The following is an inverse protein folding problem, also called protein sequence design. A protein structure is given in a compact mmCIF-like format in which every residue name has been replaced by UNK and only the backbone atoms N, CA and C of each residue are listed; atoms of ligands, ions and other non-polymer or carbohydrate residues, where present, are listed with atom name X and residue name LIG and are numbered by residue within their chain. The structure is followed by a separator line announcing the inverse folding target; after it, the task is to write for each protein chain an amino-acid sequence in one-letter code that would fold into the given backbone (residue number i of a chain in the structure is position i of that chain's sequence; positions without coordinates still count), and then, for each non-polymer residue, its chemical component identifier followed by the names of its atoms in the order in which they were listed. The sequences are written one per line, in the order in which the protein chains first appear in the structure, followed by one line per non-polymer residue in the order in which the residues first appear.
data_IF_423592167802
#
_entry.id   IF_423592167802
#
_cell.length_a   1.000
_cell.length_b   1.000
_cell.length_c   1.000
_cell.angle_alpha   90.00
_cell.angle_beta   90.00
_cell.angle_gamma   90.00
#
_symmetry.space_group_name_H-M   'P 1'
#
loop_
_entity.id
_entity.type
_entity.pdbx_description
1 polymer ?
#
# COMPACT_ATOMS: atom_id res chain seq x y z
N UNK A 1 9.15 -13.61 7.64
CA UNK A 1 8.13 -12.38 8.12
C UNK A 1 6.78 -12.17 7.47
N UNK A 2 5.91 -12.23 7.61
CA UNK A 2 4.79 -11.36 6.20
C UNK A 2 3.59 -10.94 7.11
N UNK A 3 3.11 -10.49 6.39
CA UNK A 3 1.24 -10.17 7.08
C UNK A 3 0.11 -10.81 5.29
N UNK A 4 -0.49 -11.16 6.25
CA UNK A 4 -1.88 -12.34 5.49
C UNK A 4 -2.98 -11.68 5.49
N UNK A 5 -3.62 -10.82 4.54
CA UNK A 5 -5.10 -10.52 5.27
C UNK A 5 -6.23 -10.87 3.65
N UNK A 6 -6.75 -12.11 4.34
CA UNK A 6 -7.95 -12.38 3.76
C UNK A 6 -9.11 -11.65 3.64
N UNK A 7 -9.95 -11.55 2.60
CA UNK A 7 -11.05 -11.04 2.02
C UNK A 7 -12.41 -11.98 2.38
N UNK A 8 -13.28 -11.59 3.30
CA UNK A 8 -14.66 -12.64 3.34
C UNK A 8 -15.35 -13.04 1.86
N UNK A 9 -15.22 -12.12 1.38
CA UNK A 9 -15.67 -12.37 -0.07
C UNK A 9 -14.58 -11.41 -0.96
N UNK A 10 -14.76 -11.77 -2.82
CA UNK A 10 -13.61 -11.28 -3.55
C UNK A 10 -13.63 -9.98 -3.95
N UNK A 11 -12.53 -9.01 -3.81
CA UNK A 11 -12.83 -7.54 -4.26
C UNK A 11 -12.12 -7.11 -5.44
N UNK A 12 -13.03 -6.49 -5.65
CA UNK A 12 -12.52 -5.43 -6.96
C UNK A 12 -10.67 -4.86 -6.48
N UNK A 13 -10.03 -5.23 -7.09
CA UNK A 13 -8.38 -4.56 -6.74
C UNK A 13 -7.62 -3.83 -8.41
N UNK A 14 -7.59 -2.36 -7.45
CA UNK A 14 -6.43 -1.81 -8.56
C UNK A 14 -5.06 -1.36 -7.73
N UNK A 15 -4.08 -1.84 -8.16
CA UNK A 15 -2.75 -1.70 -7.82
C UNK A 15 -1.69 -2.12 -8.43
N UNK A 16 -0.91 -1.18 -7.85
CA UNK A 16 0.81 -1.47 -8.67
C UNK A 16 2.05 -2.31 -8.22
N UNK A 17 1.00 -3.57 -7.61
CA UNK A 17 1.97 -4.55 -6.46
C UNK A 17 2.37 -5.75 -7.90
N UNK A 18 3.67 -5.72 -7.42
CA UNK A 18 4.47 -6.94 -8.16
C UNK A 18 3.98 -8.25 -8.17
N UNK A 19 2.95 -8.33 -7.11
CA UNK A 19 1.97 -9.71 -7.62
C UNK A 19 0.51 -9.86 -7.69
N UNK A 20 0.05 -9.95 -8.40
CA UNK A 20 -1.57 -9.70 -9.62
C UNK A 20 -2.05 -8.08 -9.27
N UNK A 21 -0.84 -7.32 -9.69
CA UNK A 21 -1.05 -5.97 -10.02
C UNK A 21 -1.69 -5.62 -11.06
N UNK A 22 -2.12 -4.22 -11.53
CA UNK A 22 -3.55 -3.86 -12.32
C UNK A 22 -4.78 -3.80 -11.83
N UNK A 23 -5.54 -4.22 -13.05
CA UNK A 23 -6.84 -4.40 -12.41
C UNK A 23 -7.73 -5.81 -11.82
N UNK A 24 -7.66 -6.85 -10.92
CA UNK A 24 -7.91 -7.84 -10.52
C UNK A 24 -8.78 -8.13 -9.61
N UNK A 25 -9.32 -9.21 -9.62
CA UNK A 25 -10.03 -10.11 -8.42
C UNK A 25 -9.84 -10.82 -7.36
N UNK A 26 -9.85 -9.92 -6.52
CA UNK A 26 -8.50 -10.36 -4.99
C UNK A 26 -9.17 -10.61 -4.01
N UNK A 27 -8.71 -12.03 -3.16
CA UNK A 27 -9.02 -12.59 -2.43
C UNK A 27 -8.64 -12.46 -0.81
N UNK A 28 -7.51 -11.12 -1.06
CA UNK A 28 -7.05 -10.98 -0.37
C UNK A 28 -5.74 -9.80 -0.77
N UNK A 29 -4.83 -9.93 0.03
CA UNK A 29 -3.36 -9.18 0.08
C UNK A 29 -2.41 -9.90 1.15
N UNK A 30 -1.36 -9.97 0.88
CA UNK A 30 0.02 -10.05 1.69
C UNK A 30 0.98 -8.80 1.66
N UNK A 31 1.43 -8.56 2.92
CA UNK A 31 2.98 -7.89 2.46
C UNK A 31 4.10 -8.92 2.60
N UNK A 32 4.61 -9.12 2.00
CA UNK A 32 6.30 -10.55 2.25
C UNK A 32 7.53 -9.44 2.41
N UNK A 33 8.13 -9.83 3.34
CA UNK A 33 9.07 -9.30 3.97
C UNK A 33 10.93 -10.23 2.81
N UNK A 34 11.25 -9.24 2.32
CA UNK A 34 12.50 -9.59 1.75
C UNK A 34 13.77 -8.92 2.45
N UNK A 35 14.74 -9.59 2.01
CA UNK A 35 16.00 -8.86 2.30
C UNK A 35 16.50 -7.60 1.56
N UNK A 36 17.13 -6.37 2.25
CA UNK A 36 17.50 -5.24 1.85
C UNK A 36 18.14 -5.22 0.37
N UNK A 37 19.10 -6.34 0.41
CA UNK A 37 19.53 -6.58 -1.27
C UNK A 37 19.01 -7.41 -1.67
N UNK A 38 17.83 -7.62 -1.54
CA UNK A 38 17.23 -8.46 -2.86
C UNK A 38 17.03 -8.36 -4.39
N UNK A 39 17.42 -9.32 -4.48
CA UNK A 39 17.88 -9.24 -6.23
C UNK A 39 17.05 -10.24 -7.06
N UNK A 40 16.30 -11.14 -6.27
CA UNK A 40 15.51 -12.31 -6.68
C UNK A 40 14.50 -12.00 -7.73
N UNK A 41 13.85 -13.06 -8.29
CA UNK A 41 12.80 -13.34 -9.48
C UNK A 41 11.39 -12.90 -8.70
N UNK A 42 11.19 -11.72 -8.53
CA UNK A 42 9.97 -10.86 -7.98
C UNK A 42 8.53 -11.95 -7.71
N UNK A 43 8.19 -12.27 -9.31
CA UNK A 43 7.36 -12.96 -9.61
C UNK A 43 7.13 -14.01 -9.23
N UNK A 44 8.33 -14.57 -9.63
CA UNK A 44 8.26 -15.97 -8.84
C UNK A 44 8.38 -16.41 -7.48
N UNK A 45 9.12 -15.75 -6.90
CA UNK A 45 8.96 -15.41 -4.83
C UNK A 45 7.89 -15.24 -4.83
N UNK A 46 6.75 -14.47 -5.27
CA UNK A 46 5.50 -14.32 -4.79
C UNK A 46 4.77 -15.36 -5.32
N UNK A 47 4.80 -15.79 -6.17
CA UNK A 47 3.93 -16.83 -6.64
C UNK A 47 4.61 -18.01 -5.71
N UNK A 48 5.46 -18.68 -5.24
CA UNK A 48 5.84 -19.11 -4.22
C UNK A 48 5.54 -19.27 -2.56
N UNK A 49 5.45 -17.81 -2.71
CA UNK A 49 4.81 -17.73 -1.02
C UNK A 49 3.50 -17.64 -0.93
N UNK A 50 2.51 -17.28 -1.87
CA UNK A 50 0.96 -17.80 -2.02
C UNK A 50 0.92 -19.37 -2.22
N UNK A 51 1.49 -20.03 -3.06
CA UNK A 51 1.34 -21.39 -3.14
C UNK A 51 2.11 -22.21 -1.82
N UNK A 52 2.72 -21.79 -0.57
CA UNK A 52 3.61 -22.24 0.33
C UNK A 52 2.57 -22.01 1.67
N UNK A 53 1.62 -20.42 1.48
CA UNK A 53 1.13 -20.30 2.08
C UNK A 53 -0.93 -20.53 1.88
N UNK A 54 -1.20 -21.19 0.94
CA UNK A 54 -2.34 -22.37 0.52
C UNK A 54 -3.25 -21.00 0.01
N UNK A 55 -2.89 -19.84 -0.08
CA UNK A 55 -3.46 -18.69 -1.18
C UNK A 55 -3.63 -18.98 -2.30
N UNK A 56 -4.68 -18.08 -2.93
CA UNK A 56 -5.12 -17.83 -4.37
C UNK A 56 -5.65 -16.95 -4.57
N UNK A 57 -5.13 -16.01 -5.69
CA UNK A 57 -5.98 -14.42 -5.90
C UNK A 57 -5.73 -13.20 -4.71
N UNK A 58 -4.70 -13.58 -4.55
CA UNK A 58 -3.64 -12.69 -3.59
C UNK A 58 -3.55 -11.50 -3.93
N UNK A 59 -3.43 -10.01 -3.94
CA UNK A 59 -2.36 -9.32 -4.23
C UNK A 59 -1.01 -9.28 -3.14
N UNK A 60 -0.02 -9.07 -4.08
CA UNK A 60 1.08 -9.12 -3.11
C UNK A 60 2.26 -8.21 -3.35
N UNK A 61 2.59 -7.75 -1.78
CA UNK A 61 3.49 -6.20 -2.06
C UNK A 61 4.68 -7.02 -1.37
N UNK A 62 5.94 -6.42 -1.36
CA UNK A 62 7.11 -6.68 -0.79
C UNK A 62 7.70 -5.72 -0.31
N UNK A 63 8.20 -5.77 1.07
CA UNK A 63 8.92 -4.97 1.71
C UNK A 63 10.31 -5.09 2.62
N UNK A 64 11.60 -4.93 2.72
CA UNK A 64 12.83 -5.28 3.50
C UNK A 64 12.58 -4.21 4.85
N UNK A 65 11.47 -3.77 5.45
CA UNK A 65 10.61 -3.62 6.81
C UNK A 65 10.09 -4.42 6.84
N UNK A 66 10.80 -4.92 8.42
CA UNK A 66 10.40 -5.73 9.11
C UNK A 66 8.48 -5.66 10.08
N UNK A 67 8.03 -6.14 9.33
CA UNK A 67 6.79 -6.21 9.14
C UNK A 67 5.88 -6.05 10.24
N UNK A 68 6.15 -6.91 11.09
CA UNK A 68 5.71 -6.94 12.70
C UNK A 68 6.12 -6.03 13.04
N UNK A 69 7.67 -5.18 13.54
CA UNK A 69 7.19 -3.86 13.72
C UNK A 69 6.87 -3.07 13.35
N UNK A 70 6.44 -2.89 11.64
CA UNK A 70 6.39 -1.31 11.15
C UNK A 70 4.82 -1.68 10.96
N UNK A 71 3.82 -2.93 10.53
CA UNK A 71 2.92 -2.71 10.33
C UNK A 71 2.17 -1.83 10.81
N UNK A 72 1.25 -1.03 10.54
CA UNK A 72 0.24 0.16 11.27
C UNK A 72 -0.76 0.36 10.51
N UNK A 73 -2.29 0.10 10.92
CA UNK A 73 -3.34 0.55 10.61
C UNK A 73 -4.39 1.50 11.05
N UNK A 74 -5.23 1.72 10.21
CA UNK A 74 -6.14 2.76 10.81
C UNK A 74 -7.44 2.63 10.15
N UNK A 75 -8.52 3.13 10.49
CA UNK A 75 -10.15 2.58 9.90
C UNK A 75 -10.55 4.03 10.43
N UNK A 76 -11.49 4.61 9.18
CA UNK A 76 -12.01 5.56 9.17
C UNK A 76 -13.02 5.79 8.73
N UNK A 77 -13.91 5.31 8.88
CA UNK A 77 -15.54 4.92 8.43
C UNK A 77 -15.44 3.91 7.61
N UNK A 78 -15.74 3.76 6.14
CA UNK A 78 -15.63 2.30 5.46
C UNK A 78 -14.17 2.16 5.19
N UNK A 79 -13.13 3.15 5.56
CA UNK A 79 -12.34 2.65 4.94
C UNK A 79 -11.04 2.39 5.85
N UNK A 80 -10.40 1.02 5.68
CA UNK A 80 -8.90 0.63 6.31
C UNK A 80 -7.96 0.71 5.68
N UNK A 81 -6.81 1.04 5.88
CA UNK A 81 -5.65 1.80 5.52
C UNK A 81 -4.34 0.47 6.52
N UNK A 82 -3.73 -0.04 5.56
CA UNK A 82 -2.63 -0.75 5.88
C UNK A 82 -1.34 -0.36 5.41
N UNK A 83 -0.28 0.06 6.13
CA UNK A 83 0.57 0.14 5.81
C UNK A 83 2.03 -0.34 6.41
N UNK A 84 2.63 -0.56 5.91
CA UNK A 84 4.29 -0.79 6.01
C UNK A 84 5.01 0.42 5.27
N UNK A 85 6.08 0.98 6.12
CA UNK A 85 7.05 2.36 5.40
C UNK A 85 8.72 1.86 6.07
N UNK A 86 9.21 2.41 5.50
CA UNK A 86 10.98 2.47 5.33
C UNK A 86 11.23 3.32 4.57
N UNK A 87 12.03 4.45 5.19
CA UNK A 87 12.36 5.33 4.06
C UNK A 87 14.23 5.43 4.09
N UNK A 88 15.06 5.12 3.69
CA UNK A 88 15.87 5.19 3.69
C UNK A 88 16.37 5.69 1.67
N UNK A 89 15.74 5.59 1.31
CA UNK A 89 15.87 6.08 -0.37
C UNK A 89 14.82 6.85 -0.56
N UNK A 90 14.17 8.25 -0.43
CA UNK A 90 13.37 9.40 -0.51
C UNK A 90 13.91 9.30 -2.09
N UNK A 91 12.70 9.59 -2.65
CA UNK A 91 12.77 9.59 -3.62
C UNK A 91 11.14 11.27 -4.37
N UNK A 92 12.10 12.14 -5.18
CA UNK A 92 10.60 13.16 -5.80
C UNK A 92 10.74 12.80 -6.95
N UNK A 93 9.12 12.55 -7.41
CA UNK A 93 8.87 12.98 -8.53
C UNK A 93 8.99 14.07 -9.66
N UNK A 94 9.61 13.72 -10.58
CA UNK A 94 10.27 14.78 -11.36
C UNK A 94 11.44 14.84 -11.64
N UNK A 95 12.62 14.00 -10.65
CA UNK A 95 13.53 14.15 -9.83
C UNK A 95 14.58 13.10 -10.58
N UNK A 96 15.52 13.08 -10.78
CA UNK A 96 16.61 11.65 -10.84
C UNK A 96 16.79 10.70 -9.72
N UNK A 97 16.12 9.43 -9.71
CA UNK A 97 16.34 8.67 -8.08
C UNK A 97 17.76 8.85 -7.93
N UNK A 98 17.51 8.70 -5.96
CA UNK A 98 18.81 8.30 -5.84
C UNK A 98 19.15 6.46 -5.81
N UNK A 99 20.56 5.74 -5.38
CA UNK A 99 20.62 4.34 -5.93
C UNK A 99 19.40 3.56 -5.33
N UNK A 100 18.85 2.77 -5.97
CA UNK A 100 17.85 2.06 -5.57
C UNK A 100 18.61 1.09 -4.71
N UNK A 101 17.78 1.12 -3.90
CA UNK A 101 17.43 0.55 -2.13
C UNK A 101 15.96 -0.19 -1.89
N UNK A 102 16.52 -1.50 -1.38
CA UNK A 102 14.77 -2.09 -1.16
C UNK A 102 13.97 -2.14 -0.28
N UNK A 103 14.22 -0.81 0.75
CA UNK A 103 12.90 0.08 1.37
C UNK A 103 12.14 0.97 0.84
N UNK A 104 10.73 0.82 1.14
CA UNK A 104 9.60 0.90 0.72
C UNK A 104 8.74 1.41 0.98
N UNK A 105 7.48 2.03 1.00
CA UNK A 105 6.40 2.48 1.33
C UNK A 105 4.98 1.79 0.41
N UNK A 106 4.77 0.48 1.69
CA UNK A 106 3.74 -0.01 0.94
C UNK A 106 2.51 0.15 1.52
N UNK A 107 1.05 0.59 0.72
CA UNK A 107 -0.15 0.95 1.27
C UNK A 107 -0.78 0.27 0.81
N UNK A 108 -2.32 -0.56 1.33
CA UNK A 108 -3.62 -1.51 1.16
C UNK A 108 -4.44 -0.68 1.64
N UNK A 109 -5.47 -0.11 0.83
CA UNK A 109 -6.83 0.32 1.25
C UNK A 109 -7.66 -0.76 0.78
N UNK A 110 -8.75 -0.95 2.09
CA UNK A 110 -9.83 -1.93 1.93
C UNK A 110 -11.01 -1.20 2.14
N UNK A 111 -11.70 -0.66 1.27
CA UNK A 111 -13.01 0.34 1.56
C UNK A 111 -13.96 -0.79 1.44
N UNK A 112 -15.13 -0.58 2.28
CA UNK A 112 -16.02 -1.37 2.26
C UNK A 112 -17.40 -0.32 1.75
N UNK A 113 -17.81 -0.20 0.40
CA UNK A 113 -18.29 0.54 -0.25
C UNK A 113 -17.90 0.03 -1.32
N UNK A 114 -18.99 0.26 -2.92
CA UNK A 114 -18.90 -0.14 -3.58
C UNK A 114 -18.30 0.88 -4.90
N UNK A 115 -17.27 0.87 -5.79
CA UNK A 115 -16.60 1.51 -6.15
C UNK A 115 -16.52 1.25 -7.97
N UNK A 116 -16.66 2.33 -8.88
CA UNK A 116 -16.32 2.03 -10.01
C UNK A 116 -14.83 1.77 -10.27
N UNK A 117 -14.56 1.38 -11.54
CA UNK A 117 -13.12 1.62 -11.56
C UNK A 117 -12.44 2.98 -11.64
N UNK A 118 -12.91 3.79 -12.17
CA UNK A 118 -12.68 5.23 -11.87
C UNK A 118 -12.64 5.96 -10.28
N UNK A 119 -13.25 5.65 -9.40
CA UNK A 119 -13.07 5.51 -8.00
C UNK A 119 -12.04 5.00 -7.26
N UNK A 120 -11.79 3.90 -8.09
CA UNK A 120 -10.48 3.09 -7.77
C UNK A 120 -9.16 3.72 -8.04
N UNK A 121 -9.15 4.70 -9.00
CA UNK A 121 -7.91 4.76 -9.71
C UNK A 121 -8.15 6.29 -9.05
N UNK A 122 -9.41 7.36 -8.67
CA UNK A 122 -9.26 8.34 -8.12
C UNK A 122 -8.88 8.32 -6.54
N UNK A 123 -9.19 6.87 -6.03
CA UNK A 123 -8.62 6.21 -4.76
C UNK A 123 -7.02 6.52 -4.72
N UNK A 124 -6.42 6.08 -5.36
CA UNK A 124 -4.91 5.88 -5.50
C UNK A 124 -4.57 7.62 -5.72
N UNK A 125 -4.91 8.07 -6.23
CA UNK A 125 -4.49 9.55 -6.62
C UNK A 125 -4.82 10.00 -5.01
N UNK A 126 -5.94 10.30 -4.25
CA UNK A 126 -6.41 11.05 -2.98
C UNK A 126 -5.23 10.01 -2.03
N UNK A 127 -5.26 8.80 -2.02
CA UNK A 127 -4.07 8.42 -0.99
C UNK A 127 -2.50 8.51 -1.17
N UNK A 128 -1.84 8.63 -2.49
CA UNK A 128 -0.96 9.39 -3.05
C UNK A 128 -0.74 10.52 -2.61
N UNK A 129 -1.10 11.49 -2.94
CA UNK A 129 -1.11 13.62 -2.04
C UNK A 129 -1.35 12.59 -0.65
N UNK A 130 -2.27 12.06 0.18
CA UNK A 130 -1.92 12.12 1.11
C UNK A 130 -0.81 11.55 2.03
N UNK A 131 -0.18 10.15 1.09
CA UNK A 131 0.94 9.77 1.59
C UNK A 131 1.86 11.14 0.91
N UNK A 132 2.04 11.76 0.01
CA UNK A 132 3.22 13.20 0.04
C UNK A 132 2.82 14.09 1.13
N UNK A 133 2.43 14.54 1.16
CA UNK A 133 1.42 15.36 2.18
C UNK A 133 1.93 15.00 3.58
N UNK A 134 1.94 13.55 4.67
CA UNK A 134 2.32 12.93 5.43
C UNK A 134 3.95 12.91 5.91
N UNK A 135 4.62 12.61 4.07
CA UNK A 135 6.29 12.62 4.34
C UNK A 135 6.84 13.77 4.56
N UNK A 136 6.25 15.10 3.67
CA UNK A 136 6.52 16.48 3.70
C UNK A 136 5.93 17.22 5.12
N UNK A 137 5.41 16.86 5.95
CA UNK A 137 4.67 17.10 7.16
C UNK A 137 5.83 16.54 8.60
N UNK A 138 6.67 15.43 7.87
CA UNK A 138 7.18 14.44 9.17
C UNK A 138 8.52 15.17 9.05
N UNK A 139 9.08 15.88 8.01
CA UNK A 139 10.10 16.48 7.34
C UNK A 139 11.56 16.29 6.40
N UNK A 140 10.60 14.84 5.31
CA UNK A 140 10.95 13.98 4.25
C UNK A 140 10.85 15.42 3.07
N UNK A 141 11.93 15.40 2.72
CA UNK A 141 11.90 16.10 1.49
C UNK A 141 11.68 14.74 0.32
N UNK A 142 10.67 14.30 0.11
CA UNK A 142 10.06 13.27 -0.62
C UNK A 142 9.15 13.25 -0.48
N UNK A 143 8.71 13.03 -2.10
CA UNK A 143 7.15 12.85 -2.26
C UNK A 143 7.06 10.71 -2.38
N UNK A 144 7.54 10.28 -1.89
CA UNK A 144 7.58 8.30 -1.86
C UNK A 144 9.12 7.92 -1.86
N UNK A 145 9.02 6.68 -2.33
CA UNK A 145 10.50 5.76 -2.30
C UNK A 145 10.57 5.46 -3.66
N UNK A 146 12.06 5.13 -4.06
CA UNK A 146 12.16 4.39 -5.33
C UNK A 146 11.09 3.51 -5.90
N UNK A 147 10.43 2.53 -4.94
CA UNK A 147 9.27 1.62 -5.31
C UNK A 147 8.08 1.13 -4.51
N UNK A 148 7.52 2.48 -4.42
CA UNK A 148 6.25 2.57 -3.48
C UNK A 148 4.75 1.52 -4.07
N UNK A 149 4.41 0.69 -3.25
CA UNK A 149 3.49 -0.33 -3.73
C UNK A 149 1.78 0.73 -3.05
N UNK A 150 1.07 0.69 -4.24
CA UNK A 150 -0.72 1.25 -3.68
C UNK A 150 -1.12 0.25 -4.11
N UNK A 151 -2.01 -0.36 -2.99
CA UNK A 151 -3.64 -1.08 -3.49
C UNK A 151 -4.41 -0.97 -3.29
N UNK A 152 -5.99 -0.55 -3.86
CA UNK A 152 -7.15 -0.37 -3.37
C UNK A 152 -7.56 -1.79 -3.32
N UNK A 153 -8.79 -1.92 -2.62
CA UNK A 153 -9.91 -3.24 -2.84
C UNK A 153 -10.87 -2.48 -2.31
N UNK A 154 -11.99 -2.87 -2.61
CA UNK A 154 -13.79 -2.46 -2.89
C UNK A 154 -14.18 -3.37 -3.02
N UNK A 155 -15.93 -3.39 -3.29
CA UNK A 155 -16.79 -4.10 -3.92
C UNK A 155 -16.84 -3.05 -4.84
N UNK A 156 -17.48 -4.33 -6.21
CA UNK A 156 -17.87 -3.09 -7.22
C UNK A 156 -18.96 -2.74 -7.24
N UNK A 157 -19.47 -1.26 -7.45
CA UNK A 157 -20.69 -0.41 -7.35
C UNK A 157 -20.51 0.83 -8.38
N UNK A 158 -21.54 1.80 -7.35
CA UNK A 158 -22.07 3.01 -8.19
C UNK A 158 -21.30 3.96 -7.68
N UNK A 159 -20.31 3.93 -6.50
CA UNK A 159 -19.44 5.13 -6.37
C UNK A 159 -18.82 5.67 -6.95
N UNK A 160 -18.68 6.99 -8.07
CA UNK A 160 -17.91 7.32 -8.66
C UNK A 160 -16.81 8.32 -8.44
N UNK A 161 -16.90 8.95 -7.10
CA UNK A 161 -15.65 9.62 -6.91
C UNK A 161 -15.40 9.60 -5.88
N UNK A 162 -13.79 9.65 -5.51
CA UNK A 162 -13.39 9.15 -4.17
C UNK A 162 -12.18 10.43 -3.60
N UNK A 163 -12.24 11.70 -4.91
CA UNK A 163 -11.29 12.92 -4.49
C UNK A 163 -11.74 13.52 -3.08
N UNK A 164 -10.51 14.49 -2.79
CA UNK A 164 -10.40 15.10 -1.50
C UNK A 164 -11.67 15.64 -1.32
N UNK A 165 -12.72 16.55 -2.22
CA UNK A 165 -13.81 17.07 -2.30
C UNK A 165 -15.18 16.53 -1.51
N UNK A 166 -14.77 14.57 -1.51
CA UNK A 166 -15.67 13.66 -1.06
C UNK A 166 -15.61 13.41 0.28
N UNK A 167 -16.40 12.44 0.77
CA UNK A 167 -16.68 11.94 2.40
C UNK A 167 -15.87 10.75 2.51
N UNK A 168 -15.74 9.94 0.98
CA UNK A 168 -14.67 8.90 1.52
C UNK A 168 -13.53 9.51 0.54
N UNK A 169 -13.01 10.50 0.12
CA UNK A 169 -11.92 10.99 -0.28
C UNK A 169 -10.96 11.57 1.23
N UNK A 170 -12.16 12.66 2.07
CA UNK A 170 -11.09 12.54 3.46
C UNK A 170 -11.07 11.71 4.07
N UNK A 171 -11.75 10.51 4.27
CA UNK A 171 -11.77 9.27 5.09
C UNK A 171 -9.88 8.87 4.74
N UNK A 172 -10.18 8.38 3.21
CA UNK A 172 -9.05 7.94 2.29
C UNK A 172 -7.75 8.38 3.26
N UNK A 173 -8.20 10.00 2.97
CA UNK A 173 -6.76 10.94 3.48
C UNK A 173 -6.24 11.02 4.80
N UNK A 174 -7.46 10.81 5.67
CA UNK A 174 -7.22 10.70 7.06
C UNK A 174 -6.51 9.14 7.40
N UNK A 175 -7.10 7.96 6.99
CA UNK A 175 -6.67 6.59 7.19
C UNK A 175 -5.21 6.21 6.97
N UNK A 176 -5.11 6.97 5.72
CA UNK A 176 -3.15 7.19 4.96
C UNK A 176 -2.56 7.80 5.86
N UNK A 177 -3.01 9.04 6.53
CA UNK A 177 -1.52 10.00 6.94
C UNK A 177 -1.74 9.04 8.49
N UNK A 178 -2.50 8.47 9.00
CA UNK A 178 -2.46 7.88 10.79
C UNK A 178 -2.10 6.68 10.20
N UNK A 179 -2.25 6.21 9.55
CA UNK A 179 -1.42 4.64 9.29
C UNK A 179 0.16 4.93 9.01
N UNK A 180 0.17 5.58 8.11
CA UNK A 180 1.62 5.93 7.63
C UNK A 180 2.59 6.18 8.42
N UNK A 181 1.63 7.76 9.20
CA UNK A 181 2.70 8.19 10.33
C UNK A 181 2.78 7.61 11.35
N UNK A 182 1.93 6.68 11.99
CA UNK A 182 2.64 5.61 12.81
C UNK A 182 3.56 4.49 12.42
N UNK A 183 3.43 3.95 11.55
CA UNK A 183 4.30 2.79 10.39
C UNK A 183 6.02 3.58 10.30
N UNK A 184 6.27 4.67 10.29
CA UNK A 184 7.05 5.38 9.75
C UNK A 184 8.20 5.64 11.54
N UNK A 185 7.14 6.21 12.53
CA UNK A 185 7.62 6.04 13.54
C UNK A 185 7.56 5.01 14.22
N UNK A 186 7.11 3.93 14.21
CA UNK A 186 7.73 2.47 14.31
C UNK A 186 8.92 2.11 13.97
N UNK A 187 9.45 2.61 12.22
CA UNK A 187 10.10 2.63 11.80
C UNK A 187 11.57 2.97 12.12
N UNK A 188 11.48 4.33 12.49
CA UNK A 188 12.77 5.43 13.33
C UNK A 188 12.68 4.59 14.87
N UNK A 189 11.88 4.21 15.39
CA UNK A 189 12.10 3.71 16.61
C UNK A 189 13.10 2.32 16.70
N UNK A 190 12.99 1.52 15.55
CA UNK A 190 13.51 0.29 15.20
C UNK A 190 15.27 0.29 14.39
N UNK A 191 15.52 1.98 14.34
CA UNK A 191 16.74 2.01 13.77
C UNK A 191 17.74 1.57 14.76
#
# INVERSE_FOLDING_TARGET
MHYIHPFDEEMLALSNAPHNGGLFKAKGFFFMHVHKNYDGDYKKDCLEFERKNGLNNFVGFMTAAEIPKVLSTAKIGSVEAYVTAGITNPAIAGEEPPKFMSKTINIALVIDEGLTIGALANTIMTATEAKTYTLLKLGYEATGTTSDGMGVFANGGEIEWAGTATKLGINIGKAVRKALKESLRKWEASL
#
